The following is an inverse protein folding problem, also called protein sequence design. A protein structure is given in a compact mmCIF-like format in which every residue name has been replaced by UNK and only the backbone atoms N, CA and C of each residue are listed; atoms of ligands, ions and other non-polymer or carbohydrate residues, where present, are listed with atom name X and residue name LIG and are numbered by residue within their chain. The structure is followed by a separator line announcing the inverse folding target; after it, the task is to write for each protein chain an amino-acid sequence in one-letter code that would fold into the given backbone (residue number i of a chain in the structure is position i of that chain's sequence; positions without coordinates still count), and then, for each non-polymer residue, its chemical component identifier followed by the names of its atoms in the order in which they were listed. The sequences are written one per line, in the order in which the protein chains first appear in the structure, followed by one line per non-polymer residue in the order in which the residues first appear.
data_IF_431080749045
#
_entry.id   IF_431080749045
#
_cell.length_a   1.000
_cell.length_b   1.000
_cell.length_c   1.000
_cell.angle_alpha   90.00
_cell.angle_beta   90.00
_cell.angle_gamma   90.00
#
_symmetry.space_group_name_H-M   'P 1'
#
loop_
_entity.id
_entity.type
_entity.pdbx_description
1 polymer ?
#
# COMPACT_ATOMS: atom_id res chain seq x y z
N UNK A 1 -23.26 -3.64 3.68
CA UNK A 1 -22.17 -2.76 4.67
C UNK A 1 -20.67 -3.29 4.66
N UNK A 2 -19.50 -3.00 4.96
CA UNK A 2 -18.28 -3.58 4.34
C UNK A 2 -18.15 -3.93 5.96
N UNK A 3 -17.80 -5.43 6.22
CA UNK A 3 -17.69 -5.71 7.39
C UNK A 3 -16.16 -5.67 7.72
N UNK A 4 -15.55 -5.39 8.44
CA UNK A 4 -14.40 -5.31 9.23
C UNK A 4 -14.02 -5.88 10.42
N UNK A 5 -12.99 -6.35 10.70
CA UNK A 5 -11.99 -7.33 12.04
C UNK A 5 -11.18 -6.34 12.81
N UNK A 6 -11.29 -5.87 13.83
CA UNK A 6 -10.21 -5.49 14.56
C UNK A 6 -9.77 -6.42 15.98
N UNK A 7 -8.54 -6.52 15.57
CA UNK A 7 -7.57 -7.41 17.16
C UNK A 7 -7.16 -6.36 17.90
N UNK A 8 -6.77 -6.46 19.23
CA UNK A 8 -6.07 -6.10 19.79
C UNK A 8 -5.67 -6.99 21.12
N UNK A 9 -4.05 -6.94 20.95
CA UNK A 9 -3.05 -7.98 21.88
C UNK A 9 -3.61 -9.53 21.73
N UNK A 10 -3.92 -9.79 20.33
CA UNK A 10 -4.41 -11.23 19.96
C UNK A 10 -5.93 -11.58 20.40
N UNK A 11 -6.73 -10.46 20.74
CA UNK A 11 -7.71 -10.92 21.03
C UNK A 11 -8.82 -10.21 20.14
N UNK A 12 -9.85 -10.24 19.79
CA UNK A 12 -10.75 -9.96 18.68
C UNK A 12 -11.56 -8.90 19.10
N UNK A 13 -11.73 -7.64 19.07
CA UNK A 13 -12.45 -6.64 19.85
C UNK A 13 -14.06 -6.21 19.32
N UNK A 14 -15.24 -7.02 19.57
CA UNK A 14 -16.54 -6.97 19.06
C UNK A 14 -17.17 -5.04 19.14
N UNK A 15 -16.81 -4.22 19.58
CA UNK A 15 -17.07 -2.84 19.00
C UNK A 15 -16.46 -2.57 18.40
N UNK A 16 -17.15 -2.10 16.77
CA UNK A 16 -16.80 -1.51 16.02
C UNK A 16 -17.63 0.14 15.74
N UNK A 17 -16.33 0.97 16.35
CA UNK A 17 -16.63 2.33 16.54
C UNK A 17 -17.10 3.03 14.97
N UNK A 18 -17.70 3.97 14.56
CA UNK A 18 -17.72 4.30 13.19
C UNK A 18 -16.76 4.33 12.68
N UNK A 19 -15.45 5.09 13.25
CA UNK A 19 -14.53 5.26 12.64
C UNK A 19 -13.57 3.99 12.39
N UNK A 20 -13.89 2.91 12.70
CA UNK A 20 -12.57 2.07 12.47
C UNK A 20 -13.12 1.00 11.38
N UNK A 21 -14.19 1.19 10.41
CA UNK A 21 -14.41 1.14 8.97
C UNK A 21 -13.59 1.61 8.08
N UNK A 22 -12.45 2.24 8.46
CA UNK A 22 -11.59 2.38 7.31
C UNK A 22 -10.16 2.14 7.90
N UNK A 23 -9.17 1.75 7.23
CA UNK A 23 -7.70 1.67 7.82
C UNK A 23 -7.26 3.07 8.06
N UNK A 24 -7.71 4.29 7.59
CA UNK A 24 -7.71 5.66 8.05
C UNK A 24 -7.94 6.08 9.48
N UNK A 25 -9.42 5.60 9.70
CA UNK A 25 -10.23 6.34 10.84
C UNK A 25 -9.22 4.72 12.07
N UNK A 26 -9.47 3.67 11.75
CA UNK A 26 -8.56 2.77 12.76
C UNK A 26 -7.10 3.27 12.86
N UNK A 27 -6.29 3.84 11.87
CA UNK A 27 -4.94 4.49 12.47
C UNK A 27 -5.36 5.93 13.04
N UNK A 28 -6.38 6.80 13.26
CA UNK A 28 -6.56 8.04 13.82
C UNK A 28 -6.80 7.41 15.41
N UNK A 29 -7.96 6.64 15.22
CA UNK A 29 -8.23 6.05 16.43
C UNK A 29 -6.69 5.79 17.77
N UNK A 30 -6.18 5.16 17.13
CA UNK A 30 -4.91 5.06 17.70
C UNK A 30 -4.34 6.17 18.28
N UNK A 31 -3.69 6.99 17.42
CA UNK A 31 -3.68 8.36 17.19
C UNK A 31 -1.88 8.17 17.47
N UNK A 32 -1.10 7.06 17.93
CA UNK A 32 0.55 7.37 17.73
C UNK A 32 0.74 5.58 17.94
N UNK A 33 2.34 5.41 17.57
CA UNK A 33 2.49 3.99 16.90
C UNK A 33 3.34 4.40 15.66
N UNK A 34 3.79 2.70 15.35
CA UNK A 34 4.17 2.53 13.68
C UNK A 34 3.28 1.42 13.45
N UNK A 35 2.97 1.67 11.99
CA UNK A 35 1.99 0.97 11.13
C UNK A 35 2.89 -0.04 10.21
N UNK A 36 1.96 -1.14 9.47
CA UNK A 36 2.54 -1.28 8.59
C UNK A 36 0.78 -1.85 7.65
N UNK A 37 0.56 -1.44 6.33
CA UNK A 37 -0.75 -2.47 5.88
C UNK A 37 -0.09 -2.92 4.26
N UNK A 38 -0.38 -4.59 4.49
CA UNK A 38 -0.22 -5.05 3.20
C UNK A 38 -1.36 -6.06 2.68
N UNK A 39 -1.13 -6.02 1.28
CA UNK A 39 -2.58 -6.98 0.88
C UNK A 39 -2.63 -8.30 0.60
N UNK A 40 -3.42 -8.87 1.17
CA UNK A 40 -4.03 -10.15 1.92
C UNK A 40 -4.83 -10.78 0.32
N UNK A 41 -4.17 -12.36 0.01
CA UNK A 41 -4.82 -12.96 -1.41
C UNK A 41 -5.26 -14.36 -0.55
N UNK A 42 -6.63 -14.59 -1.10
CA UNK A 42 -7.04 -16.24 -0.80
C UNK A 42 -6.53 -17.26 -1.36
N UNK A 43 -6.09 -18.42 -0.97
CA UNK A 43 -5.76 -19.45 -1.92
C UNK A 43 -6.84 -20.65 -1.49
N UNK A 44 -6.84 -21.73 -2.10
CA UNK A 44 -6.83 -23.11 -1.52
C UNK A 44 -5.79 -23.54 -1.87
N UNK A 45 -5.64 -24.21 -0.18
CA UNK A 45 -4.76 -25.43 -0.50
C UNK A 45 -4.69 -26.52 -1.38
N UNK A 46 -3.76 -27.01 -1.84
CA UNK A 46 -3.72 -28.22 -2.63
C UNK A 46 -3.99 -29.43 -1.95
N UNK A 47 -5.02 -30.29 -2.32
CA UNK A 47 -5.23 -31.49 -1.48
C UNK A 47 -4.00 -31.86 -0.75
N UNK A 48 -4.53 -32.26 0.46
CA UNK A 48 -4.14 -33.07 1.53
C UNK A 48 -4.42 -34.37 1.14
N UNK A 49 -3.47 -35.47 2.04
CA UNK A 49 -3.38 -36.37 1.81
C UNK A 49 -5.37 -36.97 2.61
N UNK A 50 -6.14 -36.32 3.31
CA UNK A 50 -7.23 -36.07 3.93
C UNK A 50 -8.24 -35.94 2.81
N UNK A 51 -8.05 -35.38 1.36
CA UNK A 51 -8.61 -35.11 0.27
C UNK A 51 -9.45 -33.76 0.47
N UNK A 52 -8.93 -33.26 1.27
CA UNK A 52 -9.92 -31.78 1.95
C UNK A 52 -9.02 -30.52 1.33
N UNK A 53 -9.42 -29.71 0.90
CA UNK A 53 -8.68 -28.29 0.09
C UNK A 53 -8.94 -27.64 1.58
N UNK A 54 -8.17 -26.45 1.79
CA UNK A 54 -8.50 -25.68 3.08
C UNK A 54 -8.13 -24.38 2.79
N UNK A 55 -8.72 -22.86 3.21
CA UNK A 55 -8.33 -21.82 2.86
C UNK A 55 -7.28 -21.14 3.45
N UNK A 56 -6.45 -20.57 2.98
CA UNK A 56 -5.10 -20.14 3.18
C UNK A 56 -4.80 -18.45 2.83
N UNK A 57 -4.59 -17.61 3.64
CA UNK A 57 -4.31 -16.52 3.73
C UNK A 57 -2.43 -16.32 3.42
N UNK A 58 -2.18 -15.76 1.81
CA UNK A 58 -1.47 -15.28 1.42
C UNK A 58 -0.96 -13.22 1.63
N UNK A 59 0.14 -13.19 2.57
CA UNK A 59 0.50 -11.87 2.87
C UNK A 59 1.83 -12.09 2.03
N UNK A 60 2.50 -10.73 1.01
CA UNK A 60 3.75 -10.80 0.35
C UNK A 60 4.49 -10.10 1.13
N UNK A 61 5.52 -10.00 1.29
CA UNK A 61 6.65 -9.34 1.65
C UNK A 61 6.42 -9.10 3.23
N UNK A 62 6.13 -9.85 3.74
CA UNK A 62 5.75 -10.58 4.97
C UNK A 62 6.73 -9.86 5.96
N UNK A 63 7.95 -10.65 5.86
CA UNK A 63 9.39 -10.28 6.52
C UNK A 63 9.88 -8.67 6.60
N UNK A 64 9.41 -8.38 5.16
CA UNK A 64 9.68 -7.00 5.01
C UNK A 64 9.01 -6.15 5.81
N UNK A 65 7.82 -6.18 5.57
CA UNK A 65 6.70 -5.46 6.47
C UNK A 65 7.16 -5.38 7.76
N UNK A 66 7.01 -6.32 8.51
CA UNK A 66 7.74 -6.59 9.82
C UNK A 66 9.38 -6.09 10.07
N UNK A 67 10.07 -5.75 9.24
CA UNK A 67 11.26 -5.25 9.57
C UNK A 67 11.01 -3.92 9.15
N UNK A 68 9.87 -3.21 8.22
CA UNK A 68 9.96 -1.83 8.17
C UNK A 68 9.16 -1.54 9.74
N UNK A 69 8.35 -2.61 10.04
CA UNK A 69 7.35 -2.47 10.84
C UNK A 69 7.79 -1.25 12.67
N UNK A 70 9.46 -2.34 12.47
CA UNK A 70 10.35 -2.57 13.78
C UNK A 70 11.38 -1.21 13.95
N UNK A 71 11.68 -0.99 12.53
CA UNK A 71 12.47 0.42 11.40
C UNK A 71 11.65 1.93 12.56
N UNK A 72 10.43 1.55 11.66
CA UNK A 72 9.39 2.78 12.09
C UNK A 72 9.49 2.96 13.82
N UNK A 73 9.21 1.89 14.62
CA UNK A 73 9.22 1.91 15.59
C UNK A 73 10.29 2.87 16.72
N UNK A 74 11.52 2.09 16.07
CA UNK A 74 12.63 2.41 16.73
C UNK A 74 13.00 4.14 16.30
N UNK A 75 12.62 4.11 15.61
CA UNK A 75 12.54 6.01 15.21
C UNK A 75 11.36 6.74 15.48
N UNK A 76 10.23 6.40 16.16
CA UNK A 76 9.29 6.96 16.63
C UNK A 76 9.22 6.59 18.24
N UNK A 77 10.00 5.86 18.71
CA UNK A 77 10.05 5.83 20.24
C UNK A 77 11.80 5.59 20.72
N UNK A 78 12.70 6.53 20.48
CA UNK A 78 14.27 6.03 20.45
C UNK A 78 14.17 5.53 21.94
N UNK A 79 13.96 6.29 22.61
CA UNK A 79 13.74 5.82 24.08
C UNK A 79 13.40 4.70 24.87
N UNK A 80 12.50 3.83 24.23
CA UNK A 80 11.75 2.82 24.71
C UNK A 80 12.31 1.38 24.43
N UNK A 81 13.18 1.28 25.30
CA UNK A 81 13.65 -0.60 25.01
C UNK A 81 12.41 -1.42 24.39
N UNK A 82 11.26 -1.53 25.02
CA UNK A 82 10.20 -2.49 24.12
C UNK A 82 10.28 -2.46 23.00
N UNK A 83 10.61 -1.85 21.73
CA UNK A 83 11.27 -1.59 20.66
C UNK A 83 12.36 -1.87 19.75
N UNK A 84 13.09 -2.23 20.84
CA UNK A 84 15.09 -2.23 20.43
C UNK A 84 15.00 -4.15 20.51
N UNK A 85 13.91 -4.83 20.35
CA UNK A 85 14.12 -6.47 19.98
C UNK A 85 13.07 -6.69 18.90
N UNK A 86 13.88 -6.76 17.95
CA UNK A 86 12.90 -7.06 16.20
C UNK A 86 12.35 -8.49 16.70
N UNK A 87 12.74 -9.19 17.11
CA UNK A 87 11.79 -10.75 17.58
C UNK A 87 10.60 -10.19 18.28
N UNK A 88 10.37 -10.00 19.29
CA UNK A 88 9.08 -9.40 20.06
C UNK A 88 8.24 -8.67 19.10
N UNK A 89 9.15 -7.49 18.66
CA UNK A 89 7.94 -7.26 17.27
C UNK A 89 7.71 -7.81 16.67
N UNK A 90 8.32 -8.88 15.68
CA UNK A 90 7.67 -9.90 14.44
C UNK A 90 6.67 -10.95 15.71
N UNK A 91 6.68 -11.28 17.03
CA UNK A 91 5.93 -11.93 17.14
C UNK A 91 4.86 -11.56 17.54
N UNK A 92 4.68 -10.49 18.10
CA UNK A 92 3.44 -9.48 18.68
C UNK A 92 2.77 -9.31 16.48
N UNK A 93 3.50 -8.88 15.80
CA UNK A 93 2.99 -8.56 14.81
C UNK A 93 2.16 -9.65 14.23
N UNK A 94 2.74 -11.15 14.26
CA UNK A 94 2.50 -12.19 13.57
C UNK A 94 1.23 -13.19 14.74
N UNK A 95 1.19 -12.92 15.92
CA UNK A 95 0.29 -13.32 16.80
C UNK A 95 -1.04 -12.67 16.50
N UNK A 96 -1.46 -11.27 15.97
CA UNK A 96 -2.10 -10.36 16.14
C UNK A 96 -2.67 -10.74 14.37
N UNK A 97 -2.02 -10.62 13.65
CA UNK A 97 -2.36 -10.82 12.13
C UNK A 97 -2.93 -12.47 11.80
N UNK A 98 -2.46 -13.16 12.76
CA UNK A 98 -2.53 -14.69 13.17
C UNK A 98 -3.93 -15.00 13.58
N UNK A 99 -4.81 -14.48 14.65
CA UNK A 99 -5.80 -14.31 15.41
C UNK A 99 -6.54 -13.33 14.84
N UNK A 100 -6.42 -12.57 13.97
CA UNK A 100 -6.96 -11.84 12.91
C UNK A 100 -7.79 -12.78 11.79
N UNK A 101 -6.68 -13.26 10.74
CA UNK A 101 -6.65 -14.21 10.02
C UNK A 101 -7.76 -15.12 10.25
N UNK A 102 -7.69 -15.98 11.57
CA UNK A 102 -7.90 -17.63 12.26
C UNK A 102 -9.85 -16.60 12.24
N UNK A 103 -10.13 -15.72 12.75
CA UNK A 103 -11.67 -15.03 13.10
C UNK A 103 -12.34 -14.77 11.79
N UNK A 104 -11.75 -14.76 10.37
CA UNK A 104 -12.12 -14.30 9.76
C UNK A 104 -12.12 -15.85 8.82
N UNK A 105 -11.80 -16.51 8.66
CA UNK A 105 -11.79 -18.02 8.43
C UNK A 105 -12.78 -19.11 9.02
N UNK A 106 -12.96 -18.63 10.19
CA UNK A 106 -14.23 -19.05 11.20
C UNK A 106 -15.75 -18.56 10.48
N UNK A 107 -15.77 -17.08 10.33
CA UNK A 107 -16.66 -15.80 9.98
C UNK A 107 -17.06 -16.67 8.56
N UNK A 108 -15.97 -16.91 7.74
CA UNK A 108 -16.43 -17.65 6.13
C UNK A 108 -17.14 -19.31 6.15
N UNK A 109 -16.22 -20.19 6.71
CA UNK A 109 -16.81 -21.25 7.08
C UNK A 109 -18.40 -21.15 7.59
N UNK A 110 -18.68 -20.49 8.62
CA UNK A 110 -20.12 -20.65 8.95
C UNK A 110 -20.96 -19.74 7.85
N UNK A 111 -20.58 -19.22 7.13
CA UNK A 111 -21.38 -18.65 5.80
C UNK A 111 -21.39 -19.54 4.77
N UNK A 112 -20.87 -20.57 4.06
CA UNK A 112 -20.66 -21.54 3.78
C UNK A 112 -21.64 -22.76 3.69
N UNK A 113 -21.67 -22.83 4.92
CA UNK A 113 -22.51 -24.15 5.75
C UNK A 113 -23.92 -23.57 5.30
N UNK A 114 -24.67 -22.31 5.46
CA UNK A 114 -25.48 -21.71 5.34
C UNK A 114 -26.18 -21.58 4.13
N UNK A 115 -25.41 -21.62 2.72
CA UNK A 115 -25.45 -21.19 1.47
C UNK A 115 -25.31 -22.47 0.66
N UNK A 116 -26.15 -23.55 0.43
CA UNK A 116 -26.09 -25.05 0.03
C UNK A 116 -26.70 -25.24 -1.22
N UNK A 117 -26.02 -23.94 -2.15
CA UNK A 117 -26.17 -23.85 -3.49
C UNK A 117 -24.69 -24.22 -4.34
N UNK A 118 -24.58 -24.91 -4.81
CA UNK A 118 -23.67 -25.57 -5.96
C UNK A 118 -22.93 -24.46 -6.44
N UNK A 119 -22.34 -23.66 -6.39
CA UNK A 119 -21.30 -22.73 -6.91
C UNK A 119 -20.02 -23.22 -7.21
N UNK A 120 -20.34 -23.05 -8.95
CA UNK A 120 -18.85 -23.94 -9.38
C UNK A 120 -17.87 -23.54 -8.69
N UNK A 121 -16.79 -24.10 -8.59
CA UNK A 121 -15.60 -23.82 -8.25
C UNK A 121 -15.26 -22.14 -8.80
N UNK A 122 -15.57 -21.29 -8.01
CA UNK A 122 -15.12 -20.02 -8.28
C UNK A 122 -13.34 -20.20 -8.50
N UNK A 123 -12.91 -19.68 -9.80
CA UNK A 123 -11.39 -19.32 -9.78
C UNK A 123 -11.19 -18.64 -8.83
N UNK A 124 -9.78 -18.73 -8.39
CA UNK A 124 -9.26 -17.87 -7.82
C UNK A 124 -9.03 -16.63 -7.98
N UNK A 125 -9.62 -15.57 -7.17
CA UNK A 125 -9.66 -14.44 -7.31
C UNK A 125 -8.42 -13.94 -7.71
N UNK A 126 -7.77 -13.50 -8.65
CA UNK A 126 -6.30 -13.19 -9.24
C UNK A 126 -6.26 -11.50 -8.54
N UNK A 127 -5.49 -11.80 -7.52
CA UNK A 127 -4.96 -10.55 -6.64
C UNK A 127 -5.18 -10.54 -5.17
N UNK A 128 -5.18 -9.27 -4.48
CA UNK A 128 -5.66 -9.31 -3.43
C UNK A 128 -7.05 -9.01 -2.62
N UNK A 129 -7.72 -9.92 -1.85
CA UNK A 129 -9.08 -9.32 -1.50
C UNK A 129 -9.13 -9.28 -0.51
N UNK A 130 -7.80 -8.61 0.75
CA UNK A 130 -8.14 -8.04 1.69
C UNK A 130 -7.31 -7.08 2.00
N UNK A 131 -6.89 -6.35 3.08
CA UNK A 131 -5.64 -5.47 3.27
C UNK A 131 -5.94 -6.12 4.72
N UNK A 132 -4.37 -5.95 5.09
CA UNK A 132 -4.72 -5.97 6.85
C UNK A 132 -3.38 -4.89 7.20
N UNK A 133 -3.89 -3.80 8.18
CA UNK A 133 -3.04 -3.07 8.46
C UNK A 133 -2.64 -3.41 10.15
N UNK A 134 -1.47 -3.38 10.63
CA UNK A 134 -0.45 -3.60 11.65
C UNK A 134 -0.12 -2.81 12.60
N UNK A 135 -0.27 -2.40 13.49
CA UNK A 135 -0.21 -1.64 14.25
C UNK A 135 0.26 -1.41 15.70
N UNK A 136 1.73 -1.24 15.93
CA UNK A 136 2.47 -0.98 17.69
C UNK A 136 2.96 0.33 18.09
N UNK A 137 2.70 0.28 19.41
CA UNK A 137 3.59 0.90 19.99
C UNK A 137 3.79 0.32 21.51
N UNK A 138 4.92 1.10 21.82
CA UNK A 138 5.12 0.98 23.15
C UNK A 138 3.92 1.00 24.38
N UNK A 139 3.80 -0.34 25.39
CA UNK A 139 3.30 -0.34 26.21
C UNK A 139 3.10 0.90 27.03
N UNK A 140 2.06 0.95 28.14
CA UNK A 140 2.17 2.13 28.93
C UNK A 140 3.21 2.59 30.14
N UNK A 141 4.26 1.40 30.44
CA UNK A 141 4.65 1.03 31.24
C UNK A 141 6.36 0.73 30.96
N UNK A 142 7.77 1.00 31.31
CA UNK A 142 8.75 0.38 30.91
C UNK A 142 8.75 -1.40 30.91
N UNK A 143 7.89 -1.88 31.64
CA UNK A 143 7.81 -3.24 31.58
C UNK A 143 6.81 -3.92 30.72
N UNK A 144 5.77 -3.49 30.17
CA UNK A 144 4.47 -3.51 29.75
C UNK A 144 4.85 -3.96 28.31
N UNK A 145 4.42 -5.13 27.52
CA UNK A 145 4.29 -5.63 26.53
C UNK A 145 4.25 -4.53 25.26
N UNK A 146 4.76 -4.92 23.85
CA UNK A 146 3.98 -3.69 22.96
C UNK A 146 2.34 -4.06 23.15
N UNK A 147 2.11 -2.78 22.73
CA UNK A 147 0.56 -3.13 22.31
C UNK A 147 0.52 -2.88 20.63
N UNK A 148 -0.19 -4.22 20.62
CA UNK A 148 -0.49 -4.68 18.91
C UNK A 148 -1.85 -4.54 18.64
N UNK A 149 -1.70 -4.15 17.42
CA UNK A 149 -3.47 -4.10 16.90
C UNK A 149 -3.56 -4.25 15.45
N UNK A 150 -4.54 -5.14 14.96
CA UNK A 150 -4.29 -5.38 13.76
C UNK A 150 -5.75 -5.40 13.35
N UNK A 151 -5.98 -4.67 11.74
CA UNK A 151 -7.09 -4.59 11.54
C UNK A 151 -7.37 -4.75 9.80
N UNK A 152 -8.40 -5.40 9.61
CA UNK A 152 -8.64 -6.74 8.47
C UNK A 152 -10.01 -5.51 7.54
N UNK A 153 -9.76 -5.17 6.25
CA UNK A 153 -10.87 -5.01 5.60
C UNK A 153 -11.02 -5.67 4.25
N UNK A 154 -11.85 -5.72 3.48
CA UNK A 154 -12.30 -6.11 1.88
C UNK A 154 -11.67 -5.13 1.45
N UNK A 155 -10.84 -5.55 0.26
CA UNK A 155 -11.14 -4.49 -0.59
C UNK A 155 -11.80 -4.49 -2.19
N UNK A 156 -11.91 -4.02 -2.44
CA UNK A 156 -12.90 -3.72 -3.64
C UNK A 156 -12.52 -3.91 -5.04
N UNK A 157 -12.79 -4.48 -5.90
CA UNK A 157 -12.17 -5.62 -6.88
C UNK A 157 -11.66 -4.71 -8.09
N UNK A 158 -13.02 -3.08 -8.10
CA UNK A 158 -12.93 -2.17 -9.05
C UNK A 158 -11.23 -1.14 -8.41
N UNK A 159 -10.78 -1.43 -7.17
CA UNK A 159 -9.98 -1.10 -6.67
C UNK A 159 -8.19 -1.47 -7.38
N UNK A 160 -8.37 -2.34 -8.48
CA UNK A 160 -7.49 -2.95 -8.93
C UNK A 160 -6.99 -2.52 -10.19
N UNK A 161 -7.94 -2.29 -11.12
CA UNK A 161 -8.03 -1.92 -12.60
C UNK A 161 -7.80 -0.16 -12.23
N UNK A 162 -8.04 0.57 -11.59
CA UNK A 162 -8.11 1.81 -11.67
C UNK A 162 -7.03 2.38 -11.66
N UNK A 163 -6.85 3.78 -12.84
CA UNK A 163 -5.78 4.88 -13.06
C UNK A 163 -6.55 5.74 -12.08
N UNK A 164 -5.12 6.51 -11.63
CA UNK A 164 -5.33 7.31 -10.60
C UNK A 164 -4.89 8.67 -10.76
N UNK A 165 -6.01 10.12 -10.82
CA UNK A 165 -5.85 11.22 -11.37
C UNK A 165 -5.04 11.60 -9.53
N UNK A 166 -3.91 12.43 -9.89
CA UNK A 166 -3.08 13.09 -8.68
C UNK A 166 -3.03 14.70 -9.27
N UNK A 167 -3.20 14.97 -7.37
CA UNK A 167 -3.16 16.23 -7.48
C UNK A 167 -2.05 17.02 -6.79
N UNK A 168 -1.01 17.67 -7.21
CA UNK A 168 0.52 17.97 -6.93
C UNK A 168 0.41 19.18 -5.90
N UNK A 169 0.69 18.92 -4.89
CA UNK A 169 1.02 19.99 -3.22
C UNK A 169 1.87 19.85 -2.83
N UNK A 170 2.28 21.46 -2.57
CA UNK A 170 3.52 21.79 -1.87
C UNK A 170 3.20 21.01 -0.14
N UNK A 171 3.82 20.33 0.21
CA UNK A 171 3.73 19.71 1.48
C UNK A 171 4.71 18.56 1.83
N UNK A 172 5.44 18.60 2.96
CA UNK A 172 6.42 17.51 3.36
C UNK A 172 5.62 16.98 5.03
N UNK A 173 5.99 15.49 4.96
CA UNK A 173 6.07 14.91 6.19
C UNK A 173 6.84 15.30 7.03
N UNK A 174 6.33 15.28 8.25
CA UNK A 174 7.90 14.81 9.86
C UNK A 174 7.93 13.40 9.63
N UNK A 175 9.04 13.03 9.78
CA UNK A 175 9.24 12.00 10.01
C UNK A 175 8.70 10.48 8.75
N UNK A 176 9.36 11.05 7.83
CA UNK A 176 8.95 10.69 6.37
C UNK A 176 9.45 9.22 6.24
N UNK A 177 10.80 8.68 7.09
CA UNK A 177 11.15 7.58 7.27
C UNK A 177 10.57 6.70 7.75
N UNK A 178 9.48 6.85 9.10
CA UNK A 178 8.50 6.40 9.55
C UNK A 178 7.13 5.94 9.26
N UNK A 179 6.89 4.88 9.40
CA UNK A 179 5.59 4.73 9.13
C UNK A 179 4.35 4.85 10.35
N UNK A 180 3.94 6.32 10.48
CA UNK A 180 3.49 6.51 12.08
C UNK A 180 1.97 6.80 11.41
N UNK A 181 1.38 5.88 12.76
CA UNK A 181 -0.14 6.18 13.09
C UNK A 181 -0.59 7.22 12.46
N UNK A 182 0.26 8.87 13.10
CA UNK A 182 -0.31 10.28 13.42
C UNK A 182 -0.27 10.59 11.93
N UNK A 183 0.62 9.92 11.00
CA UNK A 183 0.31 10.38 9.73
C UNK A 183 -0.94 10.16 8.88
N UNK A 184 -2.08 9.08 9.39
CA UNK A 184 -3.17 9.21 9.23
C UNK A 184 -4.28 10.58 9.44
N UNK A 185 -4.24 11.49 10.52
CA UNK A 185 -4.44 12.73 11.26
C UNK A 185 -3.86 13.84 10.52
N UNK A 186 -2.24 13.54 10.14
CA UNK A 186 -2.00 14.88 9.50
C UNK A 186 -2.33 15.01 8.20
N UNK A 187 -2.35 14.14 7.24
CA UNK A 187 -2.37 14.24 5.91
C UNK A 187 -4.21 14.56 5.57
N UNK A 188 -5.01 14.70 6.92
CA UNK A 188 -6.56 14.24 6.70
C UNK A 188 -6.41 15.98 5.74
N UNK A 189 -5.77 17.25 6.17
CA UNK A 189 -6.47 18.46 5.57
C UNK A 189 -5.97 18.31 3.91
N UNK A 190 -4.92 17.20 3.66
CA UNK A 190 -4.98 17.09 2.13
C UNK A 190 -5.77 16.14 1.16
N UNK A 191 -6.18 15.12 2.28
CA UNK A 191 -7.40 14.55 1.61
C UNK A 191 -8.89 15.60 1.82
N UNK A 192 -9.22 16.15 2.50
CA UNK A 192 -10.15 17.37 2.60
C UNK A 192 -10.18 18.25 1.38
N UNK A 193 -8.87 18.80 1.14
CA UNK A 193 -9.02 19.68 0.19
C UNK A 193 -8.34 18.77 -1.16
N UNK A 194 -7.86 17.24 -1.61
CA UNK A 194 -8.28 17.02 -2.60
C UNK A 194 -9.65 16.30 -2.81
N UNK A 195 -10.53 16.07 -1.83
CA UNK A 195 -11.88 16.10 -2.00
C UNK A 195 -13.01 17.19 -3.08
N UNK A 196 -12.13 18.09 -2.30
CA UNK A 196 -12.88 19.57 -2.60
C UNK A 196 -12.69 19.63 -4.03
N UNK A 197 -11.59 19.67 -4.22
CA UNK A 197 -10.88 19.78 -5.67
C UNK A 197 -11.20 18.52 -7.24
N UNK A 198 -11.07 17.65 -6.48
CA UNK A 198 -11.66 16.07 -7.03
C UNK A 198 -13.41 16.29 -7.49
N UNK A 199 -14.48 16.75 -7.16
CA UNK A 199 -15.68 17.46 -7.42
C UNK A 199 -15.51 18.60 -8.55
N UNK A 200 -14.76 19.22 -8.58
CA UNK A 200 -14.50 19.92 -10.05
C UNK A 200 -13.76 19.30 -10.97
N UNK A 201 -13.60 18.42 -11.41
CA UNK A 201 -12.63 17.65 -12.26
C UNK A 201 -13.60 16.43 -12.57
N UNK A 202 -13.85 16.30 -14.25
CA UNK A 202 -14.37 14.81 -14.43
C UNK A 202 -13.70 13.84 -14.30
N UNK A 203 -13.98 12.81 -13.47
CA UNK A 203 -13.13 11.57 -13.08
C UNK A 203 -12.51 11.70 -11.72
N UNK A 204 -12.78 13.16 -11.17
CA UNK A 204 -12.39 13.07 -9.96
C UNK A 204 -10.62 13.25 -9.78
N UNK A 205 -10.36 13.44 -8.34
CA UNK A 205 -8.81 13.14 -8.02
C UNK A 205 -8.65 12.10 -7.29
N UNK A 206 -7.34 10.96 -7.07
CA UNK A 206 -7.33 10.10 -5.96
C UNK A 206 -6.92 9.57 -5.02
N UNK A 207 -5.20 10.94 -5.26
CA UNK A 207 -4.18 11.05 -4.29
C UNK A 207 -3.56 12.24 -4.47
N UNK A 208 -3.00 13.18 -3.31
CA UNK A 208 -2.30 14.39 -3.57
C UNK A 208 -0.85 13.51 -3.49
N UNK A 209 0.19 13.78 -4.77
CA UNK A 209 1.78 14.04 -5.02
C UNK A 209 1.71 14.95 -4.14
N UNK A 210 3.07 14.73 -2.64
CA UNK A 210 3.63 15.70 -2.19
C UNK A 210 4.64 16.94 -2.83
N UNK A 211 4.85 17.36 -2.94
CA UNK A 211 6.57 18.48 -3.53
C UNK A 211 6.82 19.39 -3.04
N UNK A 212 8.15 19.75 -3.23
CA UNK A 212 8.92 20.78 -2.26
C UNK A 212 8.28 22.27 -3.08
N UNK A 213 8.58 23.16 -2.45
CA UNK A 213 8.48 24.59 -2.57
C UNK A 213 9.22 25.07 -4.30
N UNK A 214 10.14 23.98 -4.77
CA UNK A 214 10.72 24.46 -5.97
C UNK A 214 10.03 23.43 -6.97
N UNK A 215 9.00 22.61 -6.10
CA UNK A 215 8.57 21.85 -7.42
C UNK A 215 9.27 20.16 -7.77
N UNK A 216 10.15 19.57 -7.08
CA UNK A 216 10.36 18.80 -6.67
C UNK A 216 9.52 17.63 -6.27
N UNK A 217 9.00 16.22 -6.47
CA UNK A 217 8.12 15.13 -6.25
C UNK A 217 9.14 14.89 -5.18
N UNK A 218 8.09 14.37 -4.09
CA UNK A 218 8.54 13.48 -3.13
C UNK A 218 8.11 12.10 -2.66
N UNK A 219 6.25 12.46 -2.41
CA UNK A 219 5.58 10.81 -2.85
C UNK A 219 4.15 11.27 -2.76
N UNK A 220 3.29 10.58 -2.73
CA UNK A 220 1.89 10.75 -2.52
C UNK A 220 1.71 10.54 -1.08
N UNK A 221 0.42 10.62 -0.59
CA UNK A 221 -0.03 10.49 0.89
C UNK A 221 0.05 9.12 1.25
N UNK A 222 -0.11 8.20 0.47
CA UNK A 222 -0.19 6.84 0.69
C UNK A 222 0.90 5.75 -0.54
N UNK A 223 1.54 6.33 -1.05
CA UNK A 223 2.28 6.05 -1.96
C UNK A 223 3.56 6.58 -2.67
N UNK A 224 4.48 5.99 -3.32
CA UNK A 224 5.83 6.53 -3.97
C UNK A 224 5.18 6.68 -5.31
N UNK A 225 5.72 7.73 -6.10
CA UNK A 225 5.83 7.97 -7.38
C UNK A 225 7.28 7.50 -7.69
N UNK A 226 6.67 7.18 -9.61
CA UNK A 226 7.47 7.15 -10.29
C UNK A 226 6.93 7.51 -12.06
N UNK A 227 7.89 8.50 -12.35
CA UNK A 227 7.58 8.53 -13.91
C UNK A 227 8.39 8.30 -14.99
N UNK A 228 8.18 7.88 -16.16
CA UNK A 228 8.53 7.16 -17.66
C UNK A 228 9.22 8.80 -18.13
N UNK A 229 10.33 8.59 -18.90
CA UNK A 229 10.93 9.99 -19.38
C UNK A 229 11.34 9.12 -20.72
N UNK A 230 11.43 9.59 -22.11
CA UNK A 230 12.19 8.96 -23.21
C UNK A 230 13.22 9.78 -23.10
N UNK A 231 14.40 9.20 -23.96
CA UNK A 231 15.59 9.14 -23.52
C UNK A 231 15.91 9.99 -25.00
N UNK A 232 16.25 11.06 -25.48
CA UNK A 232 16.30 11.56 -27.05
C UNK A 232 18.02 11.62 -26.81
N UNK A 233 18.55 11.30 -26.03
CA UNK A 233 19.97 11.04 -26.62
C UNK A 233 20.79 9.56 -27.14
N UNK A 234 19.67 8.91 -27.41
CA UNK A 234 20.32 7.47 -28.12
C UNK A 234 20.12 7.65 -29.38
N UNK A 235 20.02 8.31 -30.24
CA UNK A 235 20.34 8.30 -31.74
C UNK A 235 19.27 7.66 -32.50
N UNK A 236 19.13 8.40 -33.32
CA UNK A 236 17.80 7.73 -34.52
C UNK A 236 17.17 6.62 -34.96
N UNK A 237 16.92 5.64 -33.63
CA UNK A 237 16.47 4.57 -34.05
C UNK A 237 14.59 4.81 -33.26
N UNK A 238 14.11 3.52 -34.17
CA UNK A 238 12.60 3.52 -34.05
C UNK A 238 11.77 3.20 -32.45
N UNK A 239 13.00 3.26 -31.43
CA UNK A 239 12.79 2.42 -30.21
C UNK A 239 13.81 3.77 -29.08
N UNK A 240 12.34 4.16 -28.41
CA UNK A 240 13.55 5.69 -27.55
C UNK A 240 13.22 4.76 -26.61
N UNK A 241 15.03 5.02 -26.01
CA UNK A 241 14.83 4.04 -24.49
C UNK A 241 14.18 4.86 -23.97
N UNK A 242 13.41 4.14 -22.69
CA UNK A 242 12.99 4.59 -22.00
C UNK A 242 13.79 4.36 -20.48
N UNK A 243 13.70 5.49 -19.83
CA UNK A 243 14.02 5.13 -18.19
C UNK A 243 12.96 5.77 -17.38
N UNK A 244 13.23 4.78 -15.74
CA UNK A 244 12.36 5.55 -14.84
C UNK A 244 12.74 5.68 -14.00
N UNK A 245 12.27 7.42 -13.91
CA UNK A 245 12.61 8.31 -12.40
C UNK A 245 11.50 7.80 -10.71
N UNK A 246 12.07 8.12 -10.09
CA UNK A 246 11.63 8.28 -8.35
C UNK A 246 12.38 9.10 -7.53
N UNK A 247 12.27 9.77 -6.80
CA UNK A 247 12.78 10.53 -6.24
C UNK A 247 13.55 9.74 -5.30
N UNK A 248 14.74 10.23 -4.66
CA UNK A 248 15.80 9.16 -3.62
C UNK A 248 15.00 9.60 -2.38
N UNK A 249 15.62 8.56 -1.85
CA UNK A 249 15.38 8.29 -0.26
C UNK A 249 15.78 9.32 0.32
N UNK A 250 16.71 10.06 0.05
CA UNK A 250 17.36 10.99 0.86
C UNK A 250 16.46 12.57 0.63
N UNK A 251 15.33 12.82 -0.41
CA UNK A 251 14.89 13.78 -0.43
C UNK A 251 13.53 13.78 0.38
N UNK A 252 13.77 13.35 1.41
CA UNK A 252 12.69 12.39 3.09
C UNK A 252 11.82 11.86 2.16
N UNK A 253 11.21 10.55 1.99
CA UNK A 253 9.96 10.21 1.69
C UNK A 253 10.33 8.97 2.36
N UNK A 254 9.09 8.38 2.57
CA UNK A 254 9.17 6.45 3.33
C UNK A 254 9.81 5.44 2.32
N UNK A 255 10.45 4.92 3.02
CA UNK A 255 11.41 3.87 1.95
C UNK A 255 9.94 2.81 1.79
N UNK A 256 9.41 3.00 0.90
CA UNK A 256 7.88 2.31 0.16
C UNK A 256 8.69 0.38 -0.23
N UNK A 257 7.86 -0.87 0.64
CA UNK A 257 8.32 -1.88 -0.07
C UNK A 257 7.87 -2.14 -1.21
N UNK A 258 6.49 -1.92 -1.96
CA UNK A 258 6.27 -1.27 -3.15
C UNK A 258 7.56 -0.79 -4.17
N UNK A 259 8.10 0.26 -3.39
CA UNK A 259 8.43 1.11 -4.22
C UNK A 259 10.47 0.67 -4.16
N UNK A 260 10.45 -0.69 -3.60
CA UNK A 260 11.82 -1.50 -3.95
C UNK A 260 11.71 -2.46 -4.68
N UNK A 261 10.39 -3.18 -4.02
CA UNK A 261 9.47 -3.76 -5.60
C UNK A 261 9.86 -3.39 -7.05
N UNK A 262 9.00 -2.61 -7.17
CA UNK A 262 9.36 -1.84 -8.43
C UNK A 262 10.29 -1.60 -8.64
N UNK A 263 11.66 -1.57 -8.64
CA UNK A 263 12.70 -0.74 -8.67
C UNK A 263 13.90 -2.17 -8.86
N UNK A 264 13.74 -3.09 -8.28
CA UNK A 264 13.76 -4.55 -8.48
C UNK A 264 13.51 -5.37 -9.61
N UNK A 265 12.63 -5.17 -9.55
CA UNK A 265 11.58 -5.84 -11.05
C UNK A 265 11.90 -4.81 -12.62
N UNK A 266 11.91 -3.99 -12.40
CA UNK A 266 12.36 -3.03 -13.65
C UNK A 266 13.64 -3.47 -13.66
N UNK A 267 14.76 -3.52 -12.82
CA UNK A 267 16.02 -4.15 -13.65
C UNK A 267 16.23 -5.49 -13.71
N UNK A 268 15.50 -6.13 -13.27
CA UNK A 268 15.18 -7.70 -13.80
C UNK A 268 14.74 -7.62 -15.28
N UNK A 269 13.78 -6.84 -15.43
CA UNK A 269 13.07 -6.63 -16.78
C UNK A 269 14.00 -6.17 -18.08
N UNK A 270 15.28 -4.95 -17.66
CA UNK A 270 16.20 -4.27 -17.88
C UNK A 270 15.98 -3.12 -18.43
N UNK A 271 14.76 -2.40 -17.38
CA UNK A 271 14.71 -0.91 -17.67
C UNK A 271 15.39 -0.31 -16.40
N UNK A 272 16.49 0.80 -17.36
CA UNK A 272 16.89 1.93 -16.15
C UNK A 272 15.95 2.26 -15.34
N UNK A 273 16.63 2.01 -14.84
CA UNK A 273 15.86 3.13 -12.93
C UNK A 273 16.88 4.21 -12.45
N UNK A 274 16.60 5.29 -12.49
CA UNK A 274 17.56 6.11 -11.46
C UNK A 274 16.88 7.07 -10.24
N UNK A 275 17.95 6.78 -9.37
CA UNK A 275 17.10 7.20 -7.86
C UNK A 275 17.42 8.71 -7.77
N UNK A 276 16.60 9.89 -8.55
CA UNK A 276 17.26 11.47 -8.72
C UNK A 276 15.78 11.90 -8.42
N UNK A 277 16.12 13.48 -7.84
CA UNK A 277 15.09 14.64 -7.61
C UNK A 277 14.43 14.63 -9.26
N UNK A 278 13.17 14.44 -9.18
CA UNK A 278 12.20 14.50 -10.05
C UNK A 278 11.16 15.81 -10.28
N UNK A 279 11.52 16.74 -11.34
CA UNK A 279 10.98 18.20 -11.20
C UNK A 279 9.57 17.99 -11.94
N UNK A 280 8.39 18.36 -11.14
CA UNK A 280 6.75 18.50 -11.52
C UNK A 280 6.79 19.56 -12.74
N UNK A 281 7.40 20.57 -12.55
CA UNK A 281 7.48 21.19 -13.82
C UNK A 281 7.09 20.87 -15.58
N UNK A 282 8.54 19.51 -15.28
CA UNK A 282 8.57 19.26 -16.79
C UNK A 282 7.17 17.44 -16.72
N UNK A 283 6.64 18.03 -16.03
CA UNK A 283 5.60 16.78 -16.22
C UNK A 283 5.08 16.19 -17.50
N UNK A 284 4.39 17.69 -18.63
CA UNK A 284 4.21 17.48 -19.95
C UNK A 284 5.24 16.64 -20.84
N UNK A 285 6.68 16.22 -20.25
CA UNK A 285 7.32 15.65 -21.11
C UNK A 285 7.61 14.29 -20.64
N UNK A 286 6.49 13.83 -19.53
CA UNK A 286 6.53 12.37 -18.87
C UNK A 286 6.01 11.56 -20.07
N UNK A 287 6.34 10.34 -20.21
CA UNK A 287 5.46 8.91 -21.24
C UNK A 287 4.27 8.47 -20.24
N UNK A 288 4.78 8.38 -18.47
CA UNK A 288 4.03 7.71 -18.41
C UNK A 288 4.47 7.75 -17.01
N UNK A 289 3.02 8.18 -15.98
CA UNK A 289 3.43 8.06 -14.19
C UNK A 289 2.94 6.89 -13.45
N UNK A 290 3.48 6.80 -12.55
CA UNK A 290 2.09 5.78 -11.82
C UNK A 290 2.91 5.84 -9.87
N UNK A 291 2.03 5.72 -9.39
CA UNK A 291 1.92 5.21 -7.75
C UNK A 291 2.27 3.91 -7.33
N UNK A 292 2.67 3.58 -6.42
CA UNK A 292 3.31 2.23 -5.70
C UNK A 292 2.88 2.24 -4.29
N UNK A 293 1.81 1.16 -3.66
CA UNK A 293 1.70 1.26 -2.69
C UNK A 293 1.77 0.01 -2.61
N UNK A 294 1.62 -1.11 -1.27
CA UNK A 294 1.12 -2.73 -0.71
C UNK A 294 0.17 -2.73 -1.39
N UNK A 295 -0.71 -2.62 -2.03
CA UNK A 295 -2.10 -3.38 -2.03
C UNK A 295 -2.31 -3.12 -3.23
N UNK A 296 -1.88 -1.60 -4.10
CA UNK A 296 -2.09 -1.17 -5.71
C UNK A 296 -0.66 -1.47 -6.72
N UNK A 297 0.29 -1.97 -5.97
CA UNK A 297 1.77 -2.34 -6.60
C UNK A 297 2.01 -1.16 -7.31
N UNK A 298 1.74 -1.07 -8.82
CA UNK A 298 2.00 -0.54 -9.82
C UNK A 298 0.76 0.25 -10.21
N UNK A 299 0.20 1.49 -9.37
CA UNK A 299 -1.00 1.81 -9.82
C UNK A 299 -0.58 3.09 -11.42
N UNK A 300 -1.09 3.19 -12.49
CA UNK A 300 -1.31 4.01 -13.27
C UNK A 300 -2.07 5.12 -13.20
N UNK A 301 -1.19 6.42 -13.30
CA UNK A 301 -1.51 7.89 -13.15
C UNK A 301 -2.18 8.37 -14.73
N UNK A 302 -3.27 8.73 -15.06
CA UNK A 302 -4.33 9.48 -15.75
C UNK A 302 -4.17 10.43 -16.02
N UNK A 303 -4.06 11.20 -14.82
CA UNK A 303 -3.81 12.63 -15.28
C UNK A 303 -2.66 13.06 -14.07
N UNK A 304 -2.46 14.27 -13.72
CA UNK A 304 -1.71 15.33 -12.93
C UNK A 304 -2.56 16.26 -13.20
N UNK A 305 -2.56 17.09 -11.92
CA UNK A 305 -3.63 18.24 -11.68
C UNK A 305 -2.34 19.58 -11.35
N UNK A 306 -3.05 20.53 -10.88
CA UNK A 306 -2.01 21.53 -9.77
C UNK A 306 -3.28 22.33 -9.31
N UNK A 307 -3.26 22.76 -8.27
CA UNK A 307 -4.45 23.58 -7.54
C UNK A 307 -4.47 24.95 -8.63
N UNK A 308 -5.44 25.40 -8.64
CA UNK A 308 -5.49 27.10 -9.29
C UNK A 308 -7.13 27.49 -8.71
N UNK A 309 -6.79 28.69 -7.92
CA UNK A 309 -7.74 29.97 -7.82
C UNK A 309 -8.57 29.02 -6.54
N UNK A 310 -8.01 29.76 -5.38
CA UNK A 310 -9.56 29.15 -4.41
C UNK A 310 -9.48 27.56 -4.84
N UNK A 311 -10.85 26.83 -4.92
CA UNK A 311 -11.05 25.25 -4.84
C UNK A 311 -10.78 24.38 -6.28
N UNK A 312 -10.53 25.71 -7.41
CA UNK A 312 -10.01 25.21 -8.59
C UNK A 312 -8.31 23.95 -8.74
N UNK A 313 -9.03 22.94 -9.76
CA UNK A 313 -7.51 22.38 -10.01
C UNK A 313 -7.57 22.23 -11.65
N UNK A 314 -6.54 22.17 -12.36
CA UNK A 314 -6.70 22.57 -13.55
C UNK A 314 -5.14 21.25 -13.65
N UNK A 315 -5.62 20.28 -15.10
CA UNK A 315 -4.91 19.29 -15.47
C UNK A 315 -3.63 19.83 -16.28
N UNK A 316 -2.54 19.61 -16.02
CA UNK A 316 -1.30 19.97 -16.46
C UNK A 316 -0.63 18.78 -17.72
N UNK A 317 -0.85 17.16 -16.83
CA UNK A 317 -0.53 16.91 -17.67
C UNK A 317 -1.70 15.62 -17.89
N UNK A 318 -1.88 14.46 -19.16
CA UNK A 318 -2.85 13.72 -19.37
C UNK A 318 -2.80 12.48 -19.96
N UNK A 319 -2.89 11.69 -19.58
CA UNK A 319 -2.45 10.44 -19.98
C UNK A 319 -3.78 9.44 -20.28
N UNK A 320 -4.80 10.21 -19.84
CA UNK A 320 -5.85 9.56 -19.61
C UNK A 320 -5.99 8.29 -21.19
N UNK A 321 -5.70 8.66 -22.58
CA UNK A 321 -6.01 7.93 -23.65
C UNK A 321 -4.74 6.94 -23.59
N UNK A 322 -3.67 6.74 -22.99
CA UNK A 322 -2.01 5.65 -22.76
C UNK A 322 -1.94 5.37 -21.68
N UNK A 323 -2.82 4.98 -20.40
CA UNK A 323 -2.52 4.24 -19.12
C UNK A 323 -3.19 3.37 -19.23
N UNK A 324 -2.36 2.22 -18.82
CA UNK A 324 -1.23 2.60 -18.71
C UNK A 324 -0.31 2.01 -19.34
N UNK A 325 0.79 3.17 -19.59
CA UNK A 325 1.95 2.65 -20.42
C UNK A 325 2.34 1.43 -20.76
N UNK A 326 3.10 1.13 -21.58
CA UNK A 326 4.20 0.18 -21.70
C UNK A 326 4.89 -0.64 -20.80
N UNK A 327 5.71 0.26 -20.29
CA UNK A 327 6.73 0.44 -18.72
C UNK A 327 6.09 0.12 -17.74
N UNK A 328 4.95 0.57 -17.07
CA UNK A 328 4.23 0.76 -16.44
C UNK A 328 3.59 -0.56 -16.21
N UNK A 329 2.86 -1.54 -17.78
CA UNK A 329 2.12 -2.17 -17.66
C UNK A 329 3.03 -3.62 -17.28
N UNK A 330 4.70 -3.26 -17.89
CA UNK A 330 5.36 -4.65 -17.75
C UNK A 330 6.10 -4.86 -16.35
N UNK A 331 5.91 -3.27 -15.96
CA UNK A 331 6.50 -3.91 -13.79
C UNK A 331 5.28 -4.38 -13.36
N UNK A 332 3.76 -3.85 -13.51
CA UNK A 332 2.59 -3.94 -13.13
C UNK A 332 2.67 -5.90 -13.20
N UNK A 333 2.60 -6.10 -14.01
CA UNK A 333 2.63 -7.96 -14.51
C UNK A 333 3.39 -8.91 -14.33
N UNK A 334 4.72 -8.32 -13.94
CA UNK A 334 5.74 -9.05 -13.79
C UNK A 334 5.11 -8.80 -11.86
N UNK A 335 5.33 -7.67 -11.26
CA UNK A 335 4.88 -7.72 -9.86
C UNK A 335 3.51 -8.73 -9.44
N UNK A 336 2.52 -8.68 -10.38
CA UNK A 336 1.50 -10.09 -10.10
C UNK A 336 1.95 -11.11 -10.17
N UNK A 337 2.59 -11.20 -11.20
CA UNK A 337 2.96 -12.66 -11.06
C UNK A 337 3.57 -13.11 -10.04
N UNK A 338 4.70 -12.51 -9.74
CA UNK A 338 5.52 -12.73 -8.42
C UNK A 338 4.62 -12.75 -6.98
N UNK A 339 3.14 -12.20 -6.94
CA UNK A 339 2.77 -12.15 -5.85
C UNK A 339 1.68 -13.65 -6.03
N UNK A 340 1.10 -13.84 -7.58
CA UNK A 340 0.61 -15.22 -7.48
C UNK A 340 1.19 -16.50 -7.79
N UNK A 341 2.28 -16.57 -7.83
CA UNK A 341 3.35 -17.63 -7.36
C UNK A 341 3.46 -17.73 -6.41
N UNK A 342 3.37 -16.57 -5.26
CA UNK A 342 3.96 -16.96 -3.52
C UNK A 342 4.91 -16.37 -3.34
N UNK A 343 6.08 -15.78 -4.39
CA UNK A 343 7.56 -15.28 -3.87
C UNK A 343 7.50 -14.23 -3.24
N UNK A 344 8.48 -14.54 -2.31
CA UNK A 344 8.80 -13.62 -1.39
C UNK A 344 7.19 -12.90 -0.07
N UNK A 345 7.00 -14.09 -0.05
CA UNK A 345 5.77 -14.01 1.15
C UNK A 345 5.30 -14.99 2.23
N UNK A 346 4.71 -14.75 2.78
CA UNK A 346 4.27 -15.52 3.84
C UNK A 346 2.54 -16.44 4.38
N UNK A 347 2.35 -17.45 4.27
CA UNK A 347 1.31 -18.37 4.59
C UNK A 347 0.98 -17.97 5.94
N UNK A 348 -0.51 -18.09 6.01
CA UNK A 348 -1.15 -18.35 7.37
C UNK A 348 -2.37 -19.33 7.03
N UNK A 349 -2.30 -20.00 8.22
CA UNK A 349 -3.27 -21.63 7.79
C UNK A 349 -4.06 -21.67 9.06
N UNK A 350 -4.73 -22.55 9.00
CA UNK A 350 -5.30 -22.82 10.85
C UNK A 350 -4.29 -23.41 11.43
N UNK A 351 -4.75 -23.98 12.53
CA UNK A 351 -3.61 -24.31 13.56
C UNK A 351 -2.77 -25.42 13.33
N UNK A 352 -1.79 -25.59 13.56
CA UNK A 352 -0.65 -26.78 13.39
C UNK A 352 0.43 -26.32 12.30
N UNK A 353 -0.05 -24.83 11.83
CA UNK A 353 1.50 -24.91 10.65
C UNK A 353 2.53 -23.52 10.93
#
# INVERSE_FOLDING_TARGET
MMEFTVVRDGEVVSEPGQDLASPAGFLRSLGSGAYTAAGVSRRRSRRRDDGLSRMEFWLPLWDEHVHRLGHSLTRLFPDSDQVKDGDVVREAARASVSALLRHEMHREGSREETTNHDVGAAEPEEGFTHMVTVALRPGPGPSSPLACFAHLCPLRPESRATTASVLLSEFRRISPEAKSCAWATDRRPLEVDLARRGAMLAGGLSEVVMCTERGMLLEGTKSNVFVVVEDDRGGGGLNPKRRLLTPPLSSGILPGLARAAVIATAAALGIAVEERQVDSKGCTGWSECFLTSAVKMAQPVAAVAVSVGGSGAEVVADFAGRAPGPVTEAIRGALWDRVLRGEGGRLFGPPGW
#
